data_IF_767384921622
#
_entry.id   IF_767384921622
#
_cell.length_a   1.000
_cell.length_b   1.000
_cell.length_c   1.000
_cell.angle_alpha   90.00
_cell.angle_beta   90.00
_cell.angle_gamma   90.00
#
_symmetry.space_group_name_H-M   'P 1'
#
loop_
_entity.id
_entity.type
_entity.pdbx_description
1 polymer ?
#
# COMPACT_ATOMS: atom_id res chain seq x y z
N UNK A 1 57.73 -42.77 43.65
CA UNK A 1 56.85 -43.66 43.17
C UNK A 1 55.87 -43.49 42.93
N UNK A 2 55.62 -43.21 41.31
CA UNK A 2 54.32 -42.19 40.72
C UNK A 2 53.74 -43.50 40.04
N UNK A 3 52.35 -43.67 40.07
CA UNK A 3 51.45 -43.94 39.35
C UNK A 3 50.73 -43.10 38.78
N UNK A 4 50.36 -43.54 36.91
CA UNK A 4 49.61 -42.57 35.98
C UNK A 4 48.49 -42.56 36.15
N UNK A 5 48.11 -41.92 36.10
CA UNK A 5 46.47 -41.11 36.28
C UNK A 5 45.62 -41.76 34.60
N UNK A 6 44.82 -42.67 34.64
CA UNK A 6 44.41 -43.27 33.40
C UNK A 6 43.00 -42.07 32.83
N UNK A 7 42.75 -41.50 32.17
CA UNK A 7 42.06 -40.53 31.51
C UNK A 7 41.24 -41.25 30.46
N UNK A 8 39.66 -41.22 30.83
CA UNK A 8 39.09 -42.17 30.38
C UNK A 8 38.26 -40.92 29.62
N UNK A 9 38.29 -41.28 27.95
CA UNK A 9 37.22 -40.50 27.50
C UNK A 9 35.98 -40.80 26.92
N UNK A 10 35.54 -39.21 27.36
CA UNK A 10 33.49 -40.00 27.00
C UNK A 10 33.47 -39.49 25.85
N UNK A 11 32.57 -40.22 25.05
CA UNK A 11 32.00 -39.52 23.45
C UNK A 11 31.61 -38.07 23.13
N UNK A 12 31.95 -37.93 22.18
CA UNK A 12 31.21 -36.44 21.77
C UNK A 12 29.45 -36.91 21.09
N UNK A 13 28.39 -36.54 21.83
CA UNK A 13 27.42 -36.32 21.28
C UNK A 13 27.51 -34.91 20.43
N UNK A 14 26.58 -36.03 19.07
CA UNK A 14 26.28 -34.77 18.03
C UNK A 14 25.26 -34.21 18.43
N UNK A 15 25.58 -32.61 18.20
CA UNK A 15 24.34 -32.10 18.61
C UNK A 15 24.13 -31.57 17.08
N UNK A 16 23.16 -32.17 16.86
CA UNK A 16 22.02 -31.92 16.22
C UNK A 16 21.75 -30.00 16.82
N UNK A 17 21.62 -29.10 15.58
CA UNK A 17 21.19 -27.81 15.60
C UNK A 17 20.43 -28.18 15.02
N UNK A 18 19.05 -28.09 15.46
CA UNK A 18 17.77 -27.87 15.28
C UNK A 18 17.52 -26.63 14.61
N UNK A 19 17.42 -25.90 13.73
CA UNK A 19 17.13 -24.71 13.33
C UNK A 19 15.36 -24.68 13.47
N UNK A 20 15.45 -24.21 14.53
CA UNK A 20 14.02 -23.70 14.99
C UNK A 20 13.81 -22.92 13.82
N UNK A 21 12.81 -23.06 13.22
CA UNK A 21 12.08 -22.09 12.49
C UNK A 21 11.44 -21.04 13.23
N UNK A 22 11.41 -20.24 12.81
CA UNK A 22 10.98 -18.80 13.35
C UNK A 22 9.50 -18.92 13.55
N UNK A 23 9.07 -18.35 14.49
CA UNK A 23 7.02 -18.77 14.42
C UNK A 23 6.84 -18.03 13.94
N UNK A 24 5.53 -18.21 13.00
CA UNK A 24 4.60 -17.53 11.90
C UNK A 24 4.82 -16.10 12.88
N UNK A 25 4.69 -15.09 12.50
CA UNK A 25 4.77 -13.17 13.23
C UNK A 25 3.11 -13.53 13.46
N UNK A 26 2.77 -12.88 14.80
CA UNK A 26 0.97 -13.00 14.72
C UNK A 26 1.07 -11.35 13.96
N UNK A 27 -0.10 -11.22 13.59
CA UNK A 27 -0.50 -9.89 13.00
C UNK A 27 -0.09 -8.55 13.64
N UNK A 28 0.12 -7.55 13.34
CA UNK A 28 0.66 -6.19 14.09
C UNK A 28 -0.51 -5.94 14.65
N UNK A 29 0.26 -5.85 16.47
CA UNK A 29 -1.14 -4.97 16.83
C UNK A 29 -1.23 -3.74 17.21
N UNK A 30 0.04 -3.13 16.63
CA UNK A 30 0.43 -1.90 16.78
C UNK A 30 1.38 -0.90 15.66
N UNK A 31 1.40 0.02 15.54
CA UNK A 31 2.28 0.54 14.82
C UNK A 31 3.53 0.37 15.87
N UNK A 32 4.85 0.46 14.46
CA UNK A 32 6.10 -0.01 14.92
C UNK A 32 7.36 1.17 14.95
N UNK A 33 6.48 2.62 15.20
CA UNK A 33 7.76 3.80 15.03
C UNK A 33 7.34 4.24 13.45
N UNK A 34 7.75 5.44 13.36
CA UNK A 34 7.84 6.21 11.68
C UNK A 34 8.61 5.19 10.82
N UNK A 35 8.21 4.80 9.83
CA UNK A 35 8.46 3.86 8.35
C UNK A 35 9.88 4.91 7.75
N UNK A 36 11.17 4.08 7.55
CA UNK A 36 12.05 4.75 6.78
C UNK A 36 12.13 4.08 5.49
N UNK A 37 13.16 4.75 4.35
CA UNK A 37 13.48 4.04 3.14
C UNK A 37 14.30 2.86 3.05
N UNK A 38 13.78 1.56 2.59
CA UNK A 38 15.09 0.78 2.68
C UNK A 38 16.09 0.84 1.97
N UNK A 39 17.29 0.16 2.61
CA UNK A 39 18.85 0.47 1.75
C UNK A 39 18.99 0.37 0.08
N UNK A 40 17.86 -0.37 -0.73
CA UNK A 40 17.99 -0.40 -2.22
C UNK A 40 16.82 0.18 -2.83
N UNK A 41 16.05 1.56 -1.93
CA UNK A 41 15.39 2.28 -2.21
C UNK A 41 14.14 1.86 -3.33
N UNK A 42 14.00 0.30 -2.83
CA UNK A 42 12.86 -0.30 -3.66
C UNK A 42 11.26 -0.28 -2.59
N UNK A 43 11.08 -0.13 -1.75
CA UNK A 43 9.93 -0.54 -0.42
C UNK A 43 10.55 0.54 1.26
N UNK A 44 9.66 0.11 1.78
CA UNK A 44 9.48 1.13 3.19
C UNK A 44 9.90 -0.28 4.22
N UNK A 45 10.56 0.31 5.24
CA UNK A 45 10.53 -0.88 6.55
C UNK A 45 10.27 -0.30 7.73
N UNK A 46 10.07 -0.72 8.60
CA UNK A 46 9.50 -0.36 9.94
C UNK A 46 10.83 -0.29 10.94
N UNK A 47 10.52 0.16 11.71
CA UNK A 47 11.80 0.59 13.12
C UNK A 47 12.45 -0.78 13.07
N UNK A 48 12.48 -2.11 13.06
CA UNK A 48 13.19 -3.09 13.18
C UNK A 48 13.61 -3.70 11.91
N UNK A 49 13.64 -2.81 10.79
CA UNK A 49 14.05 -2.94 9.33
C UNK A 49 13.08 -4.26 9.00
N UNK A 50 12.21 -4.44 9.14
CA UNK A 50 10.97 -5.53 9.06
C UNK A 50 10.64 -4.64 7.40
N UNK A 51 9.98 -5.37 6.13
CA UNK A 51 10.03 -4.83 4.80
C UNK A 51 8.22 -4.54 4.98
N UNK A 52 7.80 -3.19 4.92
CA UNK A 52 6.49 -3.14 5.27
C UNK A 52 5.83 -2.97 3.86
N UNK A 53 4.52 -4.11 3.54
CA UNK A 53 4.02 -3.90 2.28
C UNK A 53 2.47 -3.69 2.43
N UNK A 54 2.60 -2.07 2.07
CA UNK A 54 1.59 -1.07 2.25
C UNK A 54 0.19 -1.67 1.46
N UNK A 55 -0.78 -2.16 2.57
CA UNK A 55 -2.21 -2.17 1.80
C UNK A 55 -2.79 -1.12 2.45
N UNK A 56 -2.98 -0.39 1.79
CA UNK A 56 -3.89 1.03 1.72
C UNK A 56 -5.60 0.64 1.50
N UNK A 57 -6.43 1.69 2.22
CA UNK A 57 -7.81 1.47 2.29
C UNK A 57 -7.80 3.40 1.73
N UNK A 58 -8.60 3.59 0.57
CA UNK A 58 -9.30 5.11 0.52
C UNK A 58 -10.70 5.90 1.85
N UNK A 59 -9.84 5.94 2.88
CA UNK A 59 -11.07 6.78 3.93
C UNK A 59 -10.51 8.51 3.90
N UNK A 60 -11.18 9.02 2.69
CA UNK A 60 -10.80 10.17 2.55
C UNK A 60 -11.76 11.20 3.85
N UNK A 61 -12.84 11.16 3.77
CA UNK A 61 -13.60 11.67 4.40
C UNK A 61 -13.64 11.17 6.31
N UNK A 62 -12.71 10.38 6.49
CA UNK A 62 -12.96 9.66 7.94
C UNK A 62 -12.81 10.95 9.16
N UNK A 63 -12.23 11.72 8.91
CA UNK A 63 -11.95 12.93 9.71
C UNK A 63 -13.14 13.71 10.46
N UNK A 64 -13.81 14.11 9.21
CA UNK A 64 -15.58 14.53 9.03
C UNK A 64 -16.29 14.06 9.30
N UNK A 65 -16.43 12.78 8.88
CA UNK A 65 -18.07 12.04 8.75
C UNK A 65 -17.89 10.97 9.98
N UNK A 66 -17.27 10.22 10.43
CA UNK A 66 -17.36 9.51 11.28
C UNK A 66 -17.24 10.12 12.89
N UNK A 67 -18.59 9.55 13.58
CA UNK A 67 -17.99 9.96 15.20
C UNK A 67 -16.40 8.57 15.66
N UNK A 68 -16.57 8.90 17.19
CA UNK A 68 -15.48 7.74 17.54
C UNK A 68 -15.84 6.54 17.30
N UNK A 69 -17.13 6.04 17.59
CA UNK A 69 -17.70 4.32 17.46
C UNK A 69 -17.39 3.93 16.09
N UNK A 70 -18.39 4.58 14.97
CA UNK A 70 -18.15 4.42 13.54
C UNK A 70 -16.77 4.29 13.07
N UNK A 71 -15.67 5.06 13.77
CA UNK A 71 -14.18 5.02 13.41
C UNK A 71 -13.71 4.01 14.24
N UNK A 72 -13.80 3.56 14.90
CA UNK A 72 -13.29 2.17 15.40
C UNK A 72 -13.87 1.09 15.01
N UNK A 73 -14.93 1.31 14.43
CA UNK A 73 -15.94 -0.14 13.68
C UNK A 73 -14.97 -0.47 12.68
N UNK A 74 -14.67 1.07 11.72
CA UNK A 74 -14.54 1.11 10.40
C UNK A 74 -12.69 0.05 10.96
N UNK A 75 -11.88 0.86 11.64
CA UNK A 75 -10.56 0.52 11.68
C UNK A 75 -10.35 -0.78 12.63
N UNK A 76 -11.23 -1.62 13.09
CA UNK A 76 -11.04 -2.43 13.47
C UNK A 76 -11.58 -3.96 12.22
N UNK A 77 -12.24 -3.32 11.29
CA UNK A 77 -13.06 -4.15 9.94
C UNK A 77 -11.45 -3.74 9.48
N UNK A 78 -10.69 -2.60 8.84
CA UNK A 78 -9.70 -2.92 7.79
C UNK A 78 -8.70 -3.69 8.41
N UNK A 79 -8.15 -3.55 9.68
CA UNK A 79 -7.29 -4.34 10.73
C UNK A 79 -7.64 -5.75 10.31
N UNK A 80 -8.74 -6.48 10.76
CA UNK A 80 -8.76 -7.69 10.89
C UNK A 80 -8.96 -8.32 8.95
N UNK A 81 -8.94 -7.51 7.90
CA UNK A 81 -8.73 -7.94 6.47
C UNK A 81 -6.90 -7.51 5.89
N UNK A 82 -6.25 -7.29 7.33
CA UNK A 82 -4.85 -6.91 7.13
C UNK A 82 -4.68 -5.75 6.51
N UNK A 83 -5.53 -4.76 6.49
CA UNK A 83 -5.21 -3.32 6.19
C UNK A 83 -4.24 -3.04 6.79
N UNK A 84 -2.73 -1.92 6.91
CA UNK A 84 -1.98 -1.78 7.49
C UNK A 84 -2.15 -0.30 7.23
N UNK A 85 -2.73 0.36 6.21
CA UNK A 85 -2.83 2.02 6.12
C UNK A 85 -4.21 2.37 5.31
N UNK A 86 -4.82 3.76 5.90
CA UNK A 86 -5.82 4.36 5.35
C UNK A 86 -5.12 5.61 4.86
N UNK A 87 -6.09 6.27 3.73
CA UNK A 87 -5.38 7.66 2.76
C UNK A 87 -6.68 8.43 3.19
N UNK A 88 -6.32 9.69 4.36
CA UNK A 88 -7.45 10.15 4.69
C UNK A 88 -7.05 11.98 4.52
N UNK A 89 -8.21 12.70 4.42
CA UNK A 89 -8.14 14.09 4.86
C UNK A 89 -8.12 14.61 5.80
N UNK A 90 -7.25 15.64 6.51
CA UNK A 90 -6.82 16.16 7.65
C UNK A 90 -8.03 16.93 7.78
N UNK A 91 -8.17 17.79 6.74
CA UNK A 91 -9.54 18.78 6.74
C UNK A 91 -10.06 18.52 5.45
N UNK A 92 -11.49 18.50 5.53
CA UNK A 92 -12.58 18.37 4.42
C UNK A 92 -13.15 19.59 3.83
N UNK A 93 -13.16 19.84 2.82
CA UNK A 93 -13.70 21.07 2.20
C UNK A 93 -15.18 20.58 1.50
N UNK A 94 -15.88 19.53 1.12
CA UNK A 94 -16.73 18.87 0.70
C UNK A 94 -17.74 17.81 0.72
N UNK A 95 -17.00 16.89 1.15
CA UNK A 95 -17.11 15.84 0.96
C UNK A 95 -17.56 14.83 2.48
N UNK A 96 -18.51 15.83 2.99
CA UNK A 96 -19.27 15.46 4.34
C UNK A 96 -20.60 16.65 4.48
N UNK A 97 -21.22 15.89 5.40
CA UNK A 97 -23.01 16.19 5.58
C UNK A 97 -22.72 17.85 6.45
N UNK A 98 -21.94 18.65 6.55
CA UNK A 98 -21.54 19.51 6.77
C UNK A 98 -20.57 20.47 6.95
N UNK A 99 -19.49 20.58 5.51
CA UNK A 99 -18.35 20.46 5.56
C UNK A 99 -18.10 22.37 5.83
N UNK A 100 -16.95 22.57 6.36
CA UNK A 100 -15.53 21.49 6.53
C UNK A 100 -15.95 21.15 7.90
N UNK A 101 -17.35 21.26 8.60
CA UNK A 101 -17.27 20.43 10.21
C UNK A 101 -16.98 19.59 10.36
N UNK A 102 -16.41 18.29 11.12
CA UNK A 102 -16.38 17.50 11.86
C UNK A 102 -18.27 16.60 12.46
N UNK A 103 -18.15 15.20 12.35
CA UNK A 103 -19.37 15.00 13.19
C UNK A 103 -19.78 15.57 14.33
N UNK A 104 -18.72 15.97 15.62
CA UNK A 104 -19.03 16.80 16.45
C UNK A 104 -19.59 18.02 16.26
N UNK A 105 -19.52 18.79 15.03
CA UNK A 105 -20.14 19.94 14.68
C UNK A 105 -19.16 21.21 14.50
N UNK A 106 -17.62 20.50 14.78
CA UNK A 106 -16.68 22.06 15.02
C UNK A 106 -15.86 22.14 13.63
N UNK A 107 -15.83 23.11 13.04
CA UNK A 107 -14.94 23.52 12.14
C UNK A 107 -13.28 23.39 12.28
N UNK A 108 -12.39 23.39 11.55
CA UNK A 108 -10.81 23.30 11.30
C UNK A 108 -10.34 24.50 11.92
N UNK A 109 -10.69 25.57 11.34
CA UNK A 109 -10.61 26.73 11.69
C UNK A 109 -11.41 27.61 12.55
N UNK A 110 -10.92 28.72 13.51
CA UNK A 110 -11.62 29.26 14.12
C UNK A 110 -12.74 30.82 13.51
N UNK A 111 -11.55 31.01 11.87
CA UNK A 111 -11.66 32.08 11.50
C UNK A 111 -11.65 31.66 9.97
N UNK A 112 -13.21 31.07 9.23
CA UNK A 112 -13.14 30.02 7.84
C UNK A 112 -12.09 31.00 7.19
N UNK A 113 -11.41 29.85 6.33
CA UNK A 113 -10.28 30.13 5.60
C UNK A 113 -8.63 30.50 6.26
N UNK A 114 -8.94 30.81 7.04
CA UNK A 114 -7.54 31.30 7.82
C UNK A 114 -6.82 30.19 8.42
N UNK A 115 -5.73 29.31 7.95
CA UNK A 115 -5.76 28.14 8.60
C UNK A 115 -4.33 28.79 9.55
N UNK A 116 -4.20 29.63 10.18
CA UNK A 116 -3.84 30.21 10.72
C UNK A 116 -4.44 30.00 12.40
N UNK A 117 -5.70 29.92 12.60
CA UNK A 117 -6.46 30.01 13.00
C UNK A 117 -6.95 28.67 13.78
N UNK A 118 -6.16 27.28 14.09
CA UNK A 118 -6.80 26.38 13.76
C UNK A 118 -7.76 25.61 15.68
N UNK A 119 -8.80 25.46 15.34
CA UNK A 119 -9.43 25.22 16.20
C UNK A 119 -9.63 23.43 17.41
N UNK A 120 -8.54 24.00 17.83
CA UNK A 120 -8.13 22.64 19.01
C UNK A 120 -9.34 21.49 18.97
N UNK A 121 -10.51 22.19 19.00
CA UNK A 121 -11.65 20.72 19.19
C UNK A 121 -11.81 19.74 17.90
N UNK A 122 -11.53 20.44 16.74
CA UNK A 122 -11.52 19.93 15.52
C UNK A 122 -10.04 18.67 15.76
N UNK A 123 -9.02 19.37 16.17
CA UNK A 123 -7.99 18.85 15.84
C UNK A 123 -7.86 17.74 17.08
N UNK A 124 -8.46 17.59 17.95
CA UNK A 124 -8.63 16.75 19.38
C UNK A 124 -9.04 15.66 18.55
N UNK A 125 -10.13 15.77 17.92
CA UNK A 125 -10.81 14.28 17.69
C UNK A 125 -10.09 13.73 16.31
N UNK A 126 -9.45 14.51 15.38
CA UNK A 126 -8.21 13.92 14.61
C UNK A 126 -7.20 13.38 15.20
N UNK A 127 -6.88 13.50 16.19
CA UNK A 127 -5.65 13.15 17.17
C UNK A 127 -6.09 11.96 18.05
N UNK A 128 -7.45 11.73 18.38
CA UNK A 128 -8.14 10.57 18.72
C UNK A 128 -8.55 9.58 17.89
N UNK A 129 -8.43 10.08 16.46
CA UNK A 129 -8.55 9.21 15.35
C UNK A 129 -6.97 8.40 14.59
N UNK A 130 -6.10 9.22 14.87
CA UNK A 130 -4.66 8.76 14.75
C UNK A 130 -4.29 7.70 15.91
N UNK A 131 -4.65 8.25 17.00
CA UNK A 131 -3.99 7.40 17.96
C UNK A 131 -5.12 6.10 17.87
N UNK A 132 -5.94 5.83 17.91
CA UNK A 132 -7.07 4.51 17.79
C UNK A 132 -6.26 3.64 16.25
N UNK A 133 -6.23 3.92 15.16
CA UNK A 133 -5.64 4.19 14.34
C UNK A 133 -4.25 3.09 14.17
N UNK A 134 -3.63 3.98 15.41
CA UNK A 134 -2.12 2.89 15.63
C UNK A 134 -2.66 1.61 16.38
N UNK A 135 -3.14 2.20 17.54
CA UNK A 135 -3.59 0.96 18.85
C UNK A 135 -3.90 -0.71 17.12
N UNK A 136 -4.48 -0.49 15.97
CA UNK A 136 -4.69 -1.17 15.32
C UNK A 136 -3.43 -1.60 14.26
N UNK A 137 -2.62 -0.83 14.24
CA UNK A 137 -1.54 -1.11 13.65
C UNK A 137 -1.28 -0.45 12.42
N UNK A 138 -2.73 0.49 12.06
CA UNK A 138 -2.70 1.32 10.75
C UNK A 138 -1.87 2.49 10.31
N UNK A 139 -1.22 2.70 9.59
CA UNK A 139 -0.53 4.15 9.43
C UNK A 139 -1.53 4.53 9.02
N UNK A 140 -1.19 6.14 8.58
CA UNK A 140 -2.74 7.06 8.16
C UNK A 140 -1.79 7.90 7.21
N UNK A 141 -1.49 7.48 5.87
CA UNK A 141 -1.69 8.60 4.87
C UNK A 141 -2.30 9.83 4.84
N UNK A 142 -1.50 10.77 5.62
CA UNK A 142 -2.34 12.09 6.01
C UNK A 142 -1.97 13.16 5.00
N UNK A 143 -3.23 13.44 4.34
CA UNK A 143 -3.45 14.69 3.79
C UNK A 143 -3.61 15.91 4.35
N UNK A 144 -2.69 17.27 4.35
CA UNK A 144 -3.00 18.14 5.17
C UNK A 144 -3.27 19.12 4.44
N UNK A 145 -3.64 18.88 3.47
CA UNK A 145 -4.99 19.48 2.38
C UNK A 145 -5.03 18.86 1.50
N UNK A 146 -6.20 18.83 1.12
CA UNK A 146 -6.97 17.95 0.17
C UNK A 146 -6.58 19.28 -1.34
N UNK A 147 -6.02 19.54 -2.40
CA UNK A 147 -6.43 20.70 -3.28
C UNK A 147 -7.69 20.36 -4.02
N UNK A 148 -8.16 19.27 -4.20
CA UNK A 148 -9.95 19.00 -5.09
C UNK A 148 -9.15 19.40 -6.64
N UNK A 149 -9.93 18.60 -7.52
CA UNK A 149 -9.77 17.97 -8.64
C UNK A 149 -9.03 19.94 -9.52
N UNK A 150 -9.09 19.84 -10.72
CA UNK A 150 -8.96 20.68 -11.25
C UNK A 150 -9.86 21.56 -11.88
N UNK A 151 -10.26 22.71 -11.58
CA UNK A 151 -11.58 23.52 -12.20
C UNK A 151 -12.63 23.46 -11.15
N UNK A 152 -12.73 22.53 -10.08
CA UNK A 152 -13.57 22.16 -9.31
C UNK A 152 -13.42 23.28 -8.30
N UNK A 153 -15.28 22.67 -7.04
CA UNK A 153 -14.72 23.27 -5.74
C UNK A 153 -14.23 22.42 -4.62
N UNK A 154 -14.00 21.56 -5.06
CA UNK A 154 -13.75 20.23 -3.96
C UNK A 154 -12.92 20.08 -3.02
N UNK A 155 -11.79 20.69 -3.24
CA UNK A 155 -10.75 20.85 -2.26
C UNK A 155 -10.78 22.91 -1.84
N UNK A 156 -9.56 22.80 -0.80
CA UNK A 156 -8.59 24.32 -0.48
C UNK A 156 -8.33 24.71 -1.39
N UNK A 157 -8.32 25.03 -2.52
CA UNK A 157 -7.19 25.29 -4.12
C UNK A 157 -7.51 26.86 -3.78
N UNK A 158 -8.63 26.81 -3.56
CA UNK A 158 -9.12 28.91 -3.48
C UNK A 158 -8.18 29.60 -2.24
N UNK A 159 -8.90 28.67 -0.72
CA UNK A 159 -8.07 29.11 0.33
C UNK A 159 -7.05 28.85 0.72
N UNK A 160 -6.33 28.28 0.00
CA UNK A 160 -4.87 28.12 -0.13
C UNK A 160 -4.00 29.23 -0.82
N UNK A 161 -4.49 29.70 -2.07
CA UNK A 161 -4.40 30.78 -2.82
C UNK A 161 -4.26 32.21 -2.20
N UNK A 162 -5.44 32.58 -1.63
CA UNK A 162 -5.84 33.40 -0.86
C UNK A 162 -4.64 33.43 0.55
N UNK A 163 -4.46 32.54 0.76
CA UNK A 163 -2.93 32.42 2.15
C UNK A 163 -1.86 33.39 1.35
N UNK A 164 -1.33 34.29 2.50
CA UNK A 164 0.44 34.50 1.83
C UNK A 164 1.21 33.31 2.10
N UNK A 165 2.53 33.33 1.26
CA UNK A 165 3.45 32.26 1.69
C UNK A 165 4.03 31.99 3.46
N UNK A 166 3.76 33.32 4.10
CA UNK A 166 3.50 33.59 5.49
C UNK A 166 2.75 32.31 5.85
N UNK A 167 1.45 32.29 5.82
CA UNK A 167 0.66 31.42 6.47
C UNK A 167 0.69 30.59 6.34
N UNK A 168 0.85 29.82 4.81
CA UNK A 168 1.01 28.44 4.50
C UNK A 168 2.40 27.80 5.21
N UNK A 169 3.48 28.83 5.53
CA UNK A 169 4.62 28.01 6.39
C UNK A 169 3.77 28.12 8.13
N UNK A 170 3.25 28.35 8.41
CA UNK A 170 2.92 28.36 9.85
C UNK A 170 1.95 27.60 10.07
N UNK A 171 1.25 27.49 8.95
CA UNK A 171 0.11 26.47 9.37
C UNK A 171 1.13 24.86 9.07
N UNK A 172 1.89 24.74 8.10
CA UNK A 172 2.71 23.43 8.23
C UNK A 172 3.63 23.30 9.55
N UNK A 173 3.76 24.49 10.24
CA UNK A 173 4.54 24.71 11.33
C UNK A 173 3.51 24.13 12.48
N UNK A 174 2.73 24.43 12.75
CA UNK A 174 1.43 24.19 13.53
C UNK A 174 1.53 22.53 13.21
N UNK A 175 1.51 21.59 12.13
CA UNK A 175 0.98 20.65 12.26
C UNK A 175 2.04 19.61 12.18
N UNK A 176 3.11 19.86 12.08
CA UNK A 176 4.69 19.56 12.68
C UNK A 176 4.81 19.90 13.80
N UNK A 177 4.62 20.92 14.80
CA UNK A 177 4.42 21.07 16.85
C UNK A 177 3.56 19.42 17.20
N UNK A 178 2.33 19.23 16.31
CA UNK A 178 1.29 18.81 17.15
C UNK A 178 1.22 17.28 16.58
N UNK A 179 1.95 16.86 15.36
CA UNK A 179 2.11 15.40 14.93
C UNK A 179 3.64 14.91 15.30
N UNK A 180 3.99 15.54 15.24
CA UNK A 180 5.98 14.75 15.22
C UNK A 180 5.56 13.81 16.18
N UNK A 181 5.27 13.28 17.33
CA UNK A 181 5.25 12.51 17.88
C UNK A 181 4.30 11.46 17.96
N UNK A 182 3.34 11.31 16.63
CA UNK A 182 2.36 10.10 16.47
C UNK A 182 3.62 9.14 15.68
N UNK A 183 3.09 7.99 15.98
CA UNK A 183 4.66 6.90 15.54
C UNK A 183 3.75 6.10 13.98
N UNK A 184 2.49 6.71 13.52
CA UNK A 184 1.67 6.34 12.23
C UNK A 184 1.09 7.25 11.43
N UNK A 185 2.27 8.16 11.01
CA UNK A 185 1.62 9.02 10.33
C UNK A 185 2.61 8.83 9.14
N UNK A 186 2.03 9.08 7.42
CA UNK A 186 3.04 9.78 6.28
C UNK A 186 2.36 10.59 5.91
N UNK A 187 2.92 11.67 5.61
CA UNK A 187 2.57 13.18 4.96
C UNK A 187 2.13 13.07 3.39
N UNK A 188 0.66 13.10 3.07
CA UNK A 188 0.64 13.36 1.79
C UNK A 188 0.20 14.53 1.15
N UNK A 189 1.36 15.37 0.80
CA UNK A 189 0.92 16.17 -0.29
C UNK A 189 -0.31 16.39 -1.51
N UNK A 190 -0.84 17.59 -1.61
CA UNK A 190 -1.48 17.91 -2.95
C UNK A 190 -3.45 17.34 -3.07
N UNK A 191 -3.13 16.62 -3.87
CA UNK A 191 -4.62 15.88 -3.87
C UNK A 191 -5.24 16.38 -5.22
N UNK A 192 -5.58 15.42 -6.34
CA UNK A 192 -6.22 15.73 -7.37
C UNK A 192 -5.83 16.46 -8.37
N UNK A 193 -5.05 17.26 -7.85
CA UNK A 193 -4.30 18.35 -8.68
C UNK A 193 -2.99 17.82 -8.75
N UNK A 194 -2.15 18.71 -9.78
CA UNK A 194 -0.89 18.91 -10.02
C UNK A 194 -0.36 20.51 -9.74
N UNK A 195 0.96 20.81 -8.77
CA UNK A 195 0.85 21.70 -8.05
C UNK A 195 0.65 22.77 -8.88
N UNK A 196 1.53 23.04 -9.91
CA UNK A 196 1.00 24.45 -10.84
C UNK A 196 1.53 25.63 -10.32
N UNK A 197 0.47 26.51 -10.19
CA UNK A 197 0.20 27.94 -9.61
C UNK A 197 0.15 27.37 -7.76
N UNK A 198 0.57 26.23 -7.25
CA UNK A 198 0.03 26.10 -6.05
C UNK A 198 1.62 25.74 -5.55
N UNK A 199 2.97 25.00 -6.55
CA UNK A 199 3.86 24.54 -5.59
C UNK A 199 4.37 24.86 -4.78
N UNK A 200 4.43 26.33 -4.90
CA UNK A 200 5.46 27.00 -2.97
C UNK A 200 4.25 27.53 -2.12
N UNK A 201 3.15 27.34 -2.06
CA UNK A 201 2.78 27.04 -0.75
C UNK A 201 2.55 25.66 -0.64
N UNK A 202 2.61 24.83 -1.20
CA UNK A 202 2.49 23.46 -0.86
C UNK A 202 3.95 23.29 -0.29
N UNK A 203 4.89 23.47 -0.90
CA UNK A 203 6.33 23.53 -0.41
C UNK A 203 6.29 23.65 0.60
N UNK A 204 6.00 25.45 1.01
CA UNK A 204 6.04 25.74 1.98
C UNK A 204 5.32 25.15 3.58
N UNK A 205 4.06 24.66 3.33
CA UNK A 205 3.19 23.71 4.30
C UNK A 205 4.19 22.74 4.65
N UNK A 206 4.81 21.76 3.73
CA UNK A 206 5.55 20.48 3.93
C UNK A 206 7.34 21.36 4.49
N UNK A 207 7.67 21.95 4.33
CA UNK A 207 8.81 22.87 4.76
C UNK A 207 8.83 22.90 6.60
N UNK A 208 7.06 23.43 6.41
CA UNK A 208 6.57 24.16 8.07
C UNK A 208 6.46 22.60 8.79
N UNK A 209 6.12 21.59 8.30
CA UNK A 209 5.84 20.54 8.99
C UNK A 209 7.81 20.09 9.28
N UNK A 210 8.43 19.90 8.21
CA UNK A 210 9.52 19.33 8.49
C UNK A 210 10.68 20.25 9.26
N UNK A 211 10.85 21.09 10.13
CA UNK A 211 11.12 22.71 11.00
C UNK A 211 10.81 21.86 12.13
N UNK A 212 9.78 20.70 12.10
CA UNK A 212 9.35 20.33 14.18
C UNK A 212 9.47 18.87 13.62
N UNK A 213 8.91 18.15 12.72
CA UNK A 213 8.82 16.72 11.99
C UNK A 213 9.40 16.04 11.61
N UNK A 214 11.01 15.33 12.05
CA UNK A 214 12.03 14.90 10.77
C UNK A 214 11.60 13.60 10.90
N UNK A 215 11.01 12.99 11.55
CA UNK A 215 10.55 11.41 11.53
C UNK A 215 10.02 11.18 10.00
N UNK A 216 8.90 11.69 9.84
CA UNK A 216 7.64 11.02 9.32
C UNK A 216 8.51 11.15 7.82
N UNK A 217 7.94 10.30 6.88
CA UNK A 217 7.98 10.46 5.54
C UNK A 217 7.30 11.21 4.85
N UNK A 218 7.17 11.49 3.44
CA UNK A 218 6.40 12.56 2.49
C UNK A 218 6.28 11.82 1.53
N UNK A 219 5.06 11.95 0.74
CA UNK A 219 4.93 11.58 -0.59
C UNK A 219 3.87 12.51 -0.98
N UNK A 220 3.24 12.78 -2.23
CA UNK A 220 2.25 13.21 -2.58
C UNK A 220 1.13 12.71 -3.45
N UNK A 221 -0.31 13.66 -3.58
CA UNK A 221 -0.69 12.54 -4.40
C UNK A 221 -1.34 14.24 -5.70
N UNK A 222 -1.42 13.31 -7.13
CA UNK A 222 -1.02 14.60 -7.76
C UNK A 222 -2.85 14.44 -8.71
N UNK A 223 -2.58 15.04 -9.57
CA UNK A 223 -3.91 14.92 -10.72
C UNK A 223 -3.83 13.55 -11.31
N UNK A 224 -4.68 12.92 -11.69
CA UNK A 224 -4.55 11.48 -12.57
C UNK A 224 -3.41 11.61 -13.70
N UNK A 225 -2.92 10.48 -13.82
CA UNK A 225 -2.10 10.06 -14.81
C UNK A 225 -0.76 11.01 -14.78
N UNK A 226 -0.31 11.15 -13.30
CA UNK A 226 0.49 11.44 -12.70
C UNK A 226 1.47 10.66 -11.84
N UNK A 227 2.59 11.19 -11.57
CA UNK A 227 3.51 10.57 -10.58
C UNK A 227 4.10 11.97 -9.84
N UNK A 228 3.91 11.33 -8.02
CA UNK A 228 4.55 12.82 -7.49
C UNK A 228 5.78 13.18 -7.41
N UNK A 229 6.75 12.31 -7.74
CA UNK A 229 8.14 12.84 -8.41
C UNK A 229 8.52 13.56 -9.65
N UNK A 230 7.48 13.26 -10.51
CA UNK A 230 7.22 13.99 -11.55
C UNK A 230 6.83 15.42 -11.71
N UNK A 231 5.90 15.67 -10.47
CA UNK A 231 5.55 17.23 -10.04
C UNK A 231 5.60 17.85 -8.82
N UNK A 232 7.00 17.00 -8.14
CA UNK A 232 7.01 18.07 -6.70
C UNK A 232 8.90 17.18 -6.34
N UNK A 233 9.58 17.06 -7.69
CA UNK A 233 10.94 17.17 -7.25
C UNK A 233 11.80 18.06 -6.72
N UNK A 234 11.23 19.33 -7.19
CA UNK A 234 12.04 20.46 -6.53
C UNK A 234 11.92 20.59 -5.13
N UNK A 235 11.08 20.50 -3.97
CA UNK A 235 10.56 20.90 -2.69
C UNK A 235 11.81 20.10 -1.60
N UNK A 236 12.80 18.66 -2.25
CA UNK A 236 13.38 18.20 -1.50
C UNK A 236 12.86 17.72 -0.29
N UNK A 237 11.51 17.70 -0.25
CA UNK A 237 11.18 17.17 1.45
C UNK A 237 10.14 15.78 0.66
N UNK A 238 9.93 14.89 -0.83
CA UNK A 238 9.59 14.00 -1.26
C UNK A 238 10.49 12.40 -0.57
N UNK A 239 10.25 11.36 -0.28
CA UNK A 239 10.60 10.41 0.27
C UNK A 239 10.33 9.16 -0.70
N UNK A 240 8.85 9.03 -1.03
CA UNK A 240 8.97 7.53 -2.18
C UNK A 240 7.83 8.74 -3.14
N UNK A 241 7.80 7.77 -4.01
CA UNK A 241 6.53 7.93 -5.19
C UNK A 241 5.65 7.73 -5.22
N UNK A 242 4.35 8.29 -5.73
CA UNK A 242 2.88 7.77 -5.84
C UNK A 242 2.88 7.25 -7.47
N UNK A 243 1.98 6.66 -7.94
CA UNK A 243 1.45 6.70 -9.19
C UNK A 243 -0.08 6.75 -8.89
N UNK A 244 -0.57 7.31 -9.97
CA UNK A 244 -2.09 7.81 -9.90
C UNK A 244 -2.70 7.80 -11.45
N UNK A 245 -3.29 6.28 -11.46
CA UNK A 245 -3.91 6.63 -13.15
C UNK A 245 -5.07 5.68 -13.24
N UNK A 246 -5.82 5.86 -13.77
CA UNK A 246 -7.14 5.42 -14.65
C UNK A 246 -7.46 4.55 -15.87
N UNK A 247 -5.87 4.79 -16.44
CA UNK A 247 -5.21 3.96 -17.24
C UNK A 247 -4.84 2.62 -17.62
N UNK A 248 -4.52 2.60 -18.06
CA UNK A 248 -3.40 0.98 -18.10
C UNK A 248 -2.81 1.23 -17.26
N UNK A 249 -2.62 0.71 -16.10
CA UNK A 249 -1.79 0.85 -14.72
C UNK A 249 -0.29 0.38 -15.05
N UNK A 250 -0.06 -1.06 -15.11
CA UNK A 250 1.10 -1.64 -15.46
C UNK A 250 2.21 -1.09 -16.41
N UNK A 251 1.95 -0.14 -17.56
CA UNK A 251 2.94 0.97 -18.27
C UNK A 251 3.59 2.06 -17.60
N UNK A 252 2.37 2.33 -16.29
CA UNK A 252 2.80 3.61 -15.63
C UNK A 252 3.81 2.35 -14.10
N UNK A 253 3.29 1.74 -13.91
CA UNK A 253 4.02 0.91 -12.63
C UNK A 253 5.30 1.02 -13.48
N UNK A 254 5.72 0.44 -14.46
CA UNK A 254 6.78 -0.20 -15.01
C UNK A 254 7.77 1.18 -15.44
N UNK A 255 6.82 2.24 -15.65
CA UNK A 255 7.72 3.71 -15.62
C UNK A 255 8.21 4.00 -14.58
N UNK A 256 7.50 3.64 -13.15
CA UNK A 256 7.63 4.09 -11.77
C UNK A 256 8.85 3.41 -11.54
N UNK A 257 9.16 2.05 -11.98
CA UNK A 257 10.07 0.79 -11.52
C UNK A 257 11.48 0.91 -12.48
N UNK A 258 11.49 1.57 -13.09
CA UNK A 258 12.93 2.22 -14.01
C UNK A 258 13.44 3.23 -13.68
N UNK A 259 12.57 4.29 -12.86
CA UNK A 259 13.23 5.26 -12.88
C UNK A 259 14.87 5.33 -12.18
N UNK A 260 15.82 6.38 -12.24
CA UNK A 260 16.95 6.23 -11.84
C UNK A 260 17.59 7.70 -11.25
N UNK A 261 17.74 7.63 -9.72
CA UNK A 261 18.03 6.53 -9.24
C UNK A 261 16.68 6.12 -9.00
N UNK A 262 16.35 4.90 -8.30
CA UNK A 262 15.77 3.64 -7.92
C UNK A 262 14.58 4.55 -6.42
N UNK A 263 13.76 4.57 -7.10
CA UNK A 263 12.52 5.10 -5.75
C UNK A 263 11.55 4.10 -5.44
N UNK A 264 11.15 4.03 -4.39
CA UNK A 264 9.70 2.95 -3.64
C UNK A 264 8.70 3.65 -4.12
N UNK A 265 7.76 3.26 -4.69
CA UNK A 265 6.65 3.57 -4.86
C UNK A 265 5.04 2.93 -4.84
N UNK A 266 4.11 3.44 -4.50
CA UNK A 266 2.78 2.54 -4.36
C UNK A 266 2.04 3.50 -5.70
N UNK A 267 1.24 2.18 -5.82
CA UNK A 267 -0.81 3.06 -6.36
C UNK A 267 -1.21 3.14 -5.28
N UNK A 268 -1.40 5.09 -5.59
CA UNK A 268 -1.93 5.67 -4.56
C UNK A 268 -3.41 5.66 -4.97
N UNK A 269 -3.68 5.92 -6.32
CA UNK A 269 -5.14 5.74 -6.46
C UNK A 269 -5.54 5.25 -8.27
N UNK A 270 -6.34 4.23 -7.89
CA UNK A 270 -6.97 3.85 -9.34
C UNK A 270 -8.75 3.67 -9.79
N UNK A 271 -9.37 2.95 -10.26
CA UNK A 271 -10.62 2.48 -10.50
C UNK A 271 -11.11 2.26 -8.91
N UNK A 272 -12.01 2.72 -8.34
CA UNK A 272 -12.97 2.46 -6.79
C UNK A 272 -13.75 1.34 -7.75
N UNK A 273 -13.83 0.51 -6.07
CA UNK A 273 -15.53 -0.71 -6.36
C UNK A 273 -16.34 -0.33 -6.45
N UNK A 274 -17.41 -0.10 -7.06
CA UNK A 274 -18.62 0.23 -7.15
C UNK A 274 -18.81 2.00 -7.73
N UNK A 275 -17.50 2.07 -8.78
CA UNK A 275 -17.59 3.60 -9.27
C UNK A 275 -17.15 2.67 -10.86
N UNK A 276 -17.93 3.49 -11.42
CA UNK A 276 -17.41 3.78 -13.34
C UNK A 276 -17.95 1.98 -13.60
N UNK A 277 -18.75 1.66 -13.06
CA UNK A 277 -18.66 -0.25 -13.39
C UNK A 277 -17.54 -0.68 -13.44
N UNK A 278 -16.54 -0.51 -12.27
CA UNK A 278 -15.26 -1.20 -12.05
C UNK A 278 -15.40 -2.72 -11.58
N UNK A 279 -15.32 -3.54 -12.62
CA UNK A 279 -15.45 -5.17 -11.72
C UNK A 279 -14.49 -5.64 -10.88
N UNK A 280 -14.49 -6.81 -10.14
CA UNK A 280 -13.92 -7.30 -8.95
C UNK A 280 -12.74 -7.31 -10.04
N UNK A 281 -12.21 -8.31 -10.80
CA UNK A 281 -11.32 -8.24 -11.87
C UNK A 281 -10.83 -7.13 -12.10
N UNK A 282 -11.23 -5.95 -12.01
CA UNK A 282 -10.44 -4.62 -12.54
C UNK A 282 -9.74 -4.34 -11.01
N UNK A 283 -10.60 -4.23 -9.93
CA UNK A 283 -9.91 -3.92 -8.26
C UNK A 283 -8.55 -5.17 -8.06
N UNK A 284 -8.76 -6.39 -8.13
CA UNK A 284 -7.90 -7.23 -8.01
C UNK A 284 -6.23 -6.97 -8.98
N UNK A 285 -6.98 -6.43 -10.74
CA UNK A 285 -5.42 -6.53 -11.24
C UNK A 285 -5.02 -5.21 -11.19
N UNK A 286 -5.46 -4.16 -10.90
CA UNK A 286 -4.14 -3.09 -10.09
C UNK A 286 -3.53 -3.40 -8.94
N UNK A 287 -4.13 -4.16 -7.99
CA UNK A 287 -3.35 -4.33 -6.80
C UNK A 287 -2.65 -5.27 -7.76
N UNK A 288 -2.58 -6.35 -8.34
CA UNK A 288 -1.67 -7.31 -7.90
C UNK A 288 -0.53 -7.01 -9.52
N UNK A 289 -0.83 -6.07 -10.29
CA UNK A 289 0.26 -5.30 -10.99
C UNK A 289 1.09 -4.78 -10.10
N UNK A 290 0.66 -4.00 -8.93
CA UNK A 290 1.29 -2.93 -8.52
C UNK A 290 2.47 -3.44 -8.05
N UNK A 291 2.27 -4.76 -7.12
CA UNK A 291 3.53 -5.39 -6.69
C UNK A 291 4.64 -5.96 -7.82
N UNK A 292 3.71 -6.92 -8.77
CA UNK A 292 4.50 -7.57 -9.82
C UNK A 292 5.25 -6.77 -10.83
N UNK A 293 4.84 -5.78 -10.85
CA UNK A 293 5.90 -4.85 -11.58
C UNK A 293 6.77 -3.34 -10.68
N UNK A 294 7.10 -3.84 -9.61
CA UNK A 294 7.72 -3.41 -8.54
C UNK A 294 7.59 -2.17 -7.50
N UNK A 295 5.96 -1.66 -7.59
CA UNK A 295 5.88 -1.10 -6.48
C UNK A 295 5.71 -2.12 -4.75
N UNK A 296 5.73 -1.38 -4.17
CA UNK A 296 5.76 -1.81 -2.75
C UNK A 296 4.50 -1.58 -1.73
N UNK A 297 3.14 -1.14 -2.56
CA UNK A 297 1.63 -1.17 -2.14
C UNK A 297 0.91 -0.78 -2.94
N UNK A 298 -0.56 -0.52 -2.20
CA UNK A 298 -1.29 -0.53 -2.54
C UNK A 298 -2.60 0.45 -2.03
N UNK A 299 -3.43 1.21 -2.51
CA UNK A 299 -4.27 1.98 -1.66
C UNK A 299 -5.53 1.52 -2.64
N UNK A 300 -6.37 0.49 -1.68
CA UNK A 300 -7.70 0.36 -2.53
C UNK A 300 -8.50 1.57 -2.30
N UNK A 301 -9.40 1.95 -3.31
CA UNK A 301 -10.55 2.20 -3.32
C UNK A 301 -11.95 2.00 -2.93
N UNK A 302 -12.92 2.35 -2.25
CA UNK A 302 -14.00 2.16 -2.62
C UNK A 302 -15.64 2.84 -2.09
N UNK A 303 -16.22 3.05 -3.32
CA UNK A 303 -17.62 4.17 -2.57
C UNK A 303 -18.82 3.17 -2.40
N UNK A 304 -18.85 3.45 -1.07
CA UNK A 304 -19.50 4.75 -0.50
C UNK A 304 -18.15 5.23 0.48
N UNK A 305 -17.18 3.81 0.96
CA UNK A 305 -16.23 4.06 1.72
C UNK A 305 -15.50 5.15 2.14
N UNK A 306 -14.94 6.00 0.81
CA UNK A 306 -14.23 7.00 0.79
C UNK A 306 -14.47 8.11 1.42
N UNK A 307 -16.35 8.46 1.32
CA UNK A 307 -17.08 9.08 1.46
C UNK A 307 -17.91 9.12 3.08
N UNK A 308 -17.90 7.77 3.15
CA UNK A 308 -18.96 7.21 4.35
C UNK A 308 -20.20 7.29 4.69
N UNK A 309 -21.30 7.30 3.16
CA UNK A 309 -22.28 7.64 3.28
C UNK A 309 -22.46 9.40 2.96
N UNK A 310 -21.38 10.39 3.35
CA UNK A 310 -21.40 11.54 2.88
C UNK A 310 -21.99 12.42 1.41
N UNK A 311 -21.97 13.25 0.87
CA UNK A 311 -21.91 13.54 -0.35
C UNK A 311 -20.82 13.29 -0.79
N UNK A 312 -20.81 12.25 -1.99
CA UNK A 312 -19.98 11.88 -3.07
C UNK A 312 -20.26 12.20 -4.39
N UNK A 313 -19.16 11.63 -5.40
CA UNK A 313 -19.44 12.10 -6.84
C UNK A 313 -20.29 11.07 -7.59
N UNK A 314 -20.58 10.02 -6.81
CA UNK A 314 -21.30 9.32 -7.75
C UNK A 314 -22.61 8.28 -6.74
N UNK A 315 -23.32 7.73 -7.75
CA UNK A 315 -24.93 7.11 -7.08
C UNK A 315 -23.91 5.79 -6.14
N UNK A 316 -24.64 5.62 -4.24
CA UNK A 316 -24.50 5.00 -3.74
C UNK A 316 -25.64 3.87 -3.93
N UNK A 317 -25.30 2.23 -3.50
CA UNK A 317 -26.42 1.69 -3.57
C UNK A 317 -26.31 1.11 -2.07
N UNK A 318 -25.30 0.88 -1.46
CA UNK A 318 -25.25 0.17 -0.14
C UNK A 318 -24.91 1.07 0.86
N UNK A 319 -24.79 0.44 2.33
CA UNK A 319 -23.86 1.82 3.51
C UNK A 319 -22.52 1.71 3.32
N UNK A 320 -21.58 2.06 3.75
CA UNK A 320 -20.55 2.06 4.37
C UNK A 320 -20.26 0.61 5.21
N UNK A 321 -20.97 0.73 5.97
CA UNK A 321 -20.80 -0.73 6.57
C UNK A 321 -20.73 -1.73 5.86
N UNK A 322 -21.75 -2.14 4.75
CA UNK A 322 -22.13 -3.58 3.89
C UNK A 322 -20.64 -3.11 2.94
N UNK A 323 -20.42 -2.04 2.72
CA UNK A 323 -18.87 -1.90 1.38
C UNK A 323 -18.21 -2.61 2.34
N UNK A 324 -17.48 -2.61 3.73
CA UNK A 324 -16.52 -3.23 4.26
C UNK A 324 -16.17 -4.63 4.19
N UNK A 325 -16.82 -4.98 3.79
CA UNK A 325 -17.53 -6.21 3.27
C UNK A 325 -17.52 -7.12 1.55
N UNK A 326 -17.64 -6.37 0.79
CA UNK A 326 -18.06 -6.18 -0.74
C UNK A 326 -16.67 -7.16 -1.29
N UNK A 327 -16.80 -7.63 -2.41
CA UNK A 327 -15.81 -8.40 -3.23
C UNK A 327 -14.44 -7.90 -3.17
N UNK A 328 -14.03 -6.74 -3.70
CA UNK A 328 -12.79 -5.82 -3.33
C UNK A 328 -12.42 -5.98 -2.17
N UNK A 329 -12.56 -5.55 -1.31
CA UNK A 329 -12.60 -5.34 0.46
C UNK A 329 -11.84 -6.82 0.52
N UNK A 330 -12.64 -7.76 0.53
CA UNK A 330 -12.46 -9.35 0.38
C UNK A 330 -10.91 -9.71 -0.21
N UNK A 331 -11.32 -9.32 -1.35
CA UNK A 331 -9.70 -9.91 -2.12
C UNK A 331 -8.04 -8.66 -1.14
N UNK A 332 -8.68 -8.26 -1.00
CA UNK A 332 -7.37 -7.11 -0.35
C UNK A 332 -6.62 -7.89 0.70
N UNK A 333 -7.51 -8.59 0.92
CA UNK A 333 -6.76 -9.60 2.56
C UNK A 333 -6.33 -10.63 1.85
N UNK A 334 -6.93 -11.33 0.47
CA UNK A 334 -6.33 -12.53 -0.17
C UNK A 334 -4.87 -12.26 -0.37
N UNK A 335 -4.83 -10.77 -1.30
CA UNK A 335 -3.49 -10.37 -1.93
C UNK A 335 -2.78 -10.15 -0.56
N UNK A 336 -3.00 -9.71 0.01
CA UNK A 336 -2.25 -9.42 1.30
C UNK A 336 -1.52 -10.36 1.86
N UNK A 337 -2.20 -11.50 2.21
CA UNK A 337 -2.23 -12.77 2.64
C UNK A 337 -1.23 -13.27 1.68
N UNK A 338 -1.15 -13.63 0.61
CA UNK A 338 -0.68 -13.88 -0.59
C UNK A 338 0.79 -13.10 -0.86
N UNK A 339 0.76 -11.63 -0.85
CA UNK A 339 2.92 -11.06 -0.58
C UNK A 339 3.14 -12.00 0.67
N UNK A 340 2.56 -11.05 1.69
CA UNK A 340 2.92 -11.63 2.65
C UNK A 340 3.78 -13.06 3.38
N UNK A 341 3.22 -13.84 2.68
CA UNK A 341 3.63 -15.60 2.82
C UNK A 341 5.00 -15.44 2.11
N UNK A 342 5.26 -14.87 0.99
CA UNK A 342 6.43 -14.96 0.26
C UNK A 342 7.46 -13.50 0.51
N UNK A 343 8.86 -13.92 0.50
CA UNK A 343 9.80 -12.40 0.11
C UNK A 343 9.38 -11.94 -0.80
N UNK A 344 7.89 -10.24 -0.85
CA UNK A 344 7.39 -9.87 -1.52
C UNK A 344 8.70 -8.67 -2.34
N UNK A 345 9.20 -8.33 -1.14
CA UNK A 345 10.39 -7.11 -1.01
C UNK A 345 11.71 -7.90 -2.08
N UNK A 346 11.98 -9.22 -2.15
CA UNK A 346 12.84 -9.23 -3.01
C UNK A 346 12.34 -9.44 -4.57
N UNK A 347 11.45 -9.53 -5.19
CA UNK A 347 10.73 -9.50 -6.44
C UNK A 347 11.19 -8.50 -7.09
N UNK A 348 11.80 -8.85 -8.49
CA UNK A 348 12.19 -8.25 -9.62
C UNK A 348 11.28 -8.64 -10.98
N UNK A 349 10.49 -7.82 -11.46
CA UNK A 349 9.69 -7.00 -12.03
C UNK A 349 10.12 -8.05 -13.81
N UNK A 350 9.19 -9.54 -14.27
CA UNK A 350 9.65 -10.11 -15.05
C UNK A 350 9.46 -9.12 -16.55
N UNK A 351 9.83 -8.16 -16.61
CA UNK A 351 9.91 -7.47 -17.75
C UNK A 351 10.21 -7.80 -18.58
N UNK A 352 10.97 -8.90 -19.12
CA UNK A 352 12.08 -9.28 -20.20
C UNK A 352 11.01 -10.56 -20.56
N UNK A 353 10.13 -10.33 -19.62
CA UNK A 353 9.69 -12.32 -20.08
C UNK A 353 10.33 -13.70 -20.11
N UNK A 354 11.26 -13.50 -19.06
CA UNK A 354 12.22 -14.50 -18.99
C UNK A 354 11.75 -15.46 -18.14
N UNK A 355 10.83 -15.20 -17.51
CA UNK A 355 10.10 -16.22 -16.54
C UNK A 355 8.84 -16.73 -17.23
N UNK A 356 7.87 -15.86 -17.56
CA UNK A 356 6.57 -15.87 -18.31
C UNK A 356 7.40 -16.04 -20.01
N UNK A 357 7.15 -17.40 -20.73
CA UNK A 357 7.88 -16.82 -22.19
C UNK A 357 6.76 -16.57 -23.14
N UNK A 358 5.44 -16.95 -23.00
CA UNK A 358 4.33 -17.13 -23.75
C UNK A 358 3.28 -17.26 -23.21
N UNK A 359 2.24 -16.89 -23.50
CA UNK A 359 0.79 -16.46 -23.33
C UNK A 359 0.79 -15.12 -22.25
N UNK A 360 1.38 -14.48 -22.42
CA UNK A 360 1.94 -12.98 -21.56
C UNK A 360 -0.04 -12.26 -21.77
N UNK A 361 -0.60 -12.50 -22.89
CA UNK A 361 -1.71 -11.36 -23.28
C UNK A 361 -1.27 -10.28 -23.77
N UNK A 362 -1.70 -9.07 -24.30
CA UNK A 362 -1.68 -7.54 -24.81
C UNK A 362 -0.80 -7.30 -24.04
N UNK A 363 0.00 -6.97 -24.36
CA UNK A 363 1.04 -5.54 -23.02
C UNK A 363 0.32 -4.06 -23.37
N UNK A 364 -0.14 -4.01 -24.36
CA UNK A 364 -1.14 -2.12 -24.10
C UNK A 364 -3.10 -3.09 -23.72
N UNK A 365 -2.91 -4.14 -23.32
CA UNK A 365 -4.40 -4.67 -23.25
C UNK A 365 -4.42 -4.78 -21.52
N UNK A 366 -5.97 -5.39 -20.98
CA UNK A 366 -6.55 -5.82 -19.75
C UNK A 366 -6.42 -7.11 -19.20
N UNK A 367 -5.85 -7.97 -20.25
CA UNK A 367 -5.72 -9.21 -19.99
C UNK A 367 -4.00 -9.19 -20.26
N UNK A 368 -2.90 -8.38 -19.73
CA UNK A 368 -1.79 -8.38 -19.67
C UNK A 368 -1.59 -9.31 -18.61
N UNK A 369 -0.39 -10.36 -18.90
CA UNK A 369 -0.24 -11.07 -17.38
C UNK A 369 0.86 -10.21 -16.93
N UNK A 370 1.16 -9.85 -15.63
CA UNK A 370 2.68 -9.12 -14.95
C UNK A 370 3.25 -10.90 -14.27
N UNK A 371 4.58 -10.76 -14.66
CA UNK A 371 4.97 -11.63 -13.53
C UNK A 371 6.64 -11.23 -13.01
N UNK A 372 6.53 -11.71 -11.78
CA UNK A 372 8.23 -11.08 -11.15
C UNK A 372 8.69 -12.48 -10.36
N UNK A 373 10.03 -12.33 -10.35
CA UNK A 373 10.50 -13.36 -9.60
C UNK A 373 11.69 -13.01 -8.50
N UNK A 374 11.80 -13.53 -7.19
CA UNK A 374 12.75 -12.98 -6.35
C UNK A 374 14.53 -13.13 -7.14
N UNK A 375 15.11 -12.50 -6.57
CA UNK A 375 16.97 -12.43 -7.38
C UNK A 375 17.31 -13.37 -7.00
N UNK A 376 17.23 -14.37 -6.31
CA UNK A 376 17.75 -15.90 -5.90
C UNK A 376 17.03 -16.89 -6.47
N UNK A 377 15.81 -16.79 -7.16
CA UNK A 377 14.92 -17.53 -8.15
C UNK A 377 14.19 -18.67 -7.06
N UNK A 378 14.00 -18.20 -5.57
CA UNK A 378 13.76 -19.42 -4.69
C UNK A 378 12.17 -19.07 -4.71
N UNK A 379 11.58 -17.85 -5.43
CA UNK A 379 9.97 -17.87 -5.75
C UNK A 379 9.97 -17.06 -7.14
N UNK A 380 8.57 -17.67 -7.87
CA UNK A 380 8.24 -16.32 -8.81
C UNK A 380 6.52 -16.66 -8.71
N UNK A 381 6.32 -15.41 -9.14
CA UNK A 381 4.68 -14.73 -9.49
C UNK A 381 4.17 -14.08 -10.21
N UNK A 382 3.30 -15.44 -10.93
CA UNK A 382 3.00 -14.17 -12.39
C UNK A 382 1.01 -14.08 -11.85
N UNK A 383 0.64 -13.23 -12.16
CA UNK A 383 -1.04 -12.66 -12.00
C UNK A 383 -1.41 -12.43 -13.86
N UNK A 384 -2.61 -13.41 -13.99
CA UNK A 384 -2.95 -13.48 -15.22
C UNK A 384 -4.43 -13.11 -14.79
N UNK A 385 -4.78 -11.79 -15.68
CA UNK A 385 -6.57 -11.44 -15.24
C UNK A 385 -7.09 -12.52 -15.78
N UNK A 386 -6.79 -13.10 -17.33
CA UNK A 386 -7.92 -13.64 -17.88
C UNK A 386 -7.27 -15.28 -18.44
N UNK A 387 -7.84 -16.34 -17.82
CA UNK A 387 -7.40 -17.66 -18.60
C UNK A 387 -6.66 -17.94 -18.96
N UNK A 388 -5.65 -18.66 -19.48
CA UNK A 388 -4.97 -19.26 -20.67
C UNK A 388 -3.84 -20.05 -20.28
N UNK A 389 -3.51 -20.94 -20.95
CA UNK A 389 -2.39 -21.99 -21.03
C UNK A 389 -0.99 -20.41 -21.48
N UNK A 390 -0.03 -20.70 -20.29
CA UNK A 390 1.04 -19.84 -20.19
C UNK A 390 2.29 -21.08 -20.07
N UNK A 391 3.43 -20.49 -20.68
CA UNK A 391 4.50 -21.24 -20.98
C UNK A 391 5.77 -20.62 -19.81
N UNK A 392 6.31 -21.17 -18.92
CA UNK A 392 7.13 -20.75 -17.73
C UNK A 392 8.83 -21.65 -18.51
N UNK A 393 9.88 -20.48 -18.33
CA UNK A 393 10.95 -21.18 -18.24
C UNK A 393 11.81 -21.69 -16.83
N UNK A 394 11.34 -22.92 -16.61
CA UNK A 394 11.32 -23.14 -15.52
C UNK A 394 13.25 -23.28 -14.84
N UNK A 395 14.14 -23.26 -15.80
CA UNK A 395 15.59 -22.82 -14.92
C UNK A 395 15.81 -21.45 -14.71
N UNK A 396 14.70 -20.62 -14.78
CA UNK A 396 14.73 -19.60 -13.89
C UNK A 396 14.92 -19.68 -12.30
N UNK A 397 14.31 -20.79 -12.04
CA UNK A 397 13.82 -20.75 -10.62
C UNK A 397 15.22 -21.82 -10.18
N UNK A 398 15.19 -21.44 -8.54
CA UNK A 398 16.32 -22.13 -7.98
C UNK A 398 15.95 -23.51 -7.79
N UNK A 399 17.09 -24.00 -7.10
CA UNK A 399 17.12 -25.71 -6.74
C UNK A 399 16.59 -26.49 -7.39
N UNK A 400 16.43 -27.89 -7.45
CA UNK A 400 16.50 -28.93 -8.73
C UNK A 400 14.62 -29.15 -8.86
N UNK A 401 13.85 -28.38 -8.48
CA UNK A 401 12.36 -28.77 -8.41
C UNK A 401 11.75 -27.78 -7.73
N UNK A 402 10.71 -26.99 -8.37
CA UNK A 402 9.71 -26.30 -8.03
C UNK A 402 8.84 -26.96 -7.47
N UNK A 403 8.06 -26.22 -6.52
CA UNK A 403 6.37 -26.62 -6.11
C UNK A 403 5.53 -25.64 -6.80
N UNK A 404 4.63 -26.22 -7.98
CA UNK A 404 3.81 -25.00 -8.47
C UNK A 404 2.28 -25.42 -8.05
N UNK A 405 1.44 -23.99 -7.82
CA UNK A 405 0.63 -23.47 -6.79
C UNK A 405 -0.59 -22.69 -8.07
N UNK A 406 -1.82 -22.94 -7.74
CA UNK A 406 -2.51 -22.00 -8.47
C UNK A 406 -3.35 -21.53 -7.20
N UNK A 407 -2.92 -20.06 -7.53
CA UNK A 407 -3.89 -19.46 -5.72
C UNK A 407 -4.90 -18.82 -6.39
N UNK A 408 -6.29 -18.95 -6.29
CA UNK A 408 -7.66 -18.22 -6.31
C UNK A 408 -7.51 -16.76 -5.38
N UNK A 409 -7.51 -15.57 -6.38
CA UNK A 409 -7.38 -14.67 -5.92
C UNK A 409 -8.81 -13.53 -5.33
N UNK A 410 -10.11 -14.58 -5.53
CA UNK A 410 -11.09 -14.31 -5.41
C UNK A 410 -11.96 -14.91 -3.97
N UNK A 411 -11.28 -16.08 -3.54
CA UNK A 411 -11.06 -17.09 -2.09
C UNK A 411 -9.91 -17.40 -1.63
N UNK A 412 -8.70 -16.80 -1.96
CA UNK A 412 -7.15 -16.86 -1.65
C UNK A 412 -7.14 -18.49 -1.17
N UNK A 413 -7.97 -19.47 -1.83
CA UNK A 413 -7.73 -20.73 -1.89
C UNK A 413 -6.35 -20.89 -2.88
N UNK A 414 -5.40 -22.09 -2.18
CA UNK A 414 -4.19 -22.27 -3.33
C UNK A 414 -4.30 -23.84 -3.45
N UNK A 415 -4.65 -24.64 -4.52
CA UNK A 415 -4.19 -25.85 -4.70
C UNK A 415 -2.70 -25.94 -5.49
N UNK A 416 -2.63 -26.99 -5.44
CA UNK A 416 -0.94 -27.57 -5.92
C UNK A 416 -1.22 -28.11 -7.23
N UNK A 417 -0.23 -27.22 -8.37
CA UNK A 417 -0.32 -27.65 -9.66
C UNK A 417 0.81 -28.70 -10.08
N UNK A 418 1.36 -29.22 -9.09
CA UNK A 418 2.49 -30.07 -9.02
C UNK A 418 3.68 -29.78 -8.58
N UNK A 419 4.74 -30.89 -8.48
CA UNK A 419 6.22 -30.54 -8.62
C UNK A 419 6.58 -30.58 -9.64
N UNK A 420 7.70 -29.97 -10.47
CA UNK A 420 8.77 -30.09 -11.36
C UNK A 420 9.56 -29.59 -11.47
N UNK A 421 10.52 -30.65 -11.91
CA UNK A 421 11.98 -30.03 -12.23
C UNK A 421 12.37 -28.56 -12.42
N UNK A 422 13.56 -28.00 -12.53
CA UNK A 422 13.55 -27.00 -12.79
C UNK A 422 14.54 -26.87 -14.10
N UNK A 423 14.08 -26.98 -15.05
CA UNK A 423 14.87 -27.22 -16.58
C UNK A 423 13.64 -27.31 -17.14
N UNK A 424 14.13 -26.57 -18.62
CA UNK A 424 13.64 -26.52 -19.62
C UNK A 424 11.87 -25.44 -19.73
N UNK A 425 11.75 -25.51 -20.70
CA UNK A 425 10.17 -25.08 -20.26
C UNK A 425 8.76 -26.23 -19.96
N UNK A 426 7.72 -24.92 -19.29
CA UNK A 426 6.77 -25.86 -18.70
C UNK A 426 5.45 -25.20 -19.66
N UNK A 427 4.77 -25.79 -19.49
CA UNK A 427 3.20 -25.49 -20.24
C UNK A 427 2.28 -25.48 -18.69
N UNK A 428 1.73 -24.58 -18.60
CA UNK A 428 0.67 -24.57 -17.21
C UNK A 428 -0.37 -23.82 -17.46
N UNK A 429 -1.71 -24.69 -17.59
CA UNK A 429 -3.08 -23.79 -17.25
C UNK A 429 -3.67 -24.40 -15.93
N UNK A 430 -4.42 -22.45 -16.18
CA UNK A 430 -4.96 -22.33 -14.70
C UNK A 430 -6.52 -23.59 -14.29
N UNK A 431 -7.02 -23.70 -13.33
CA UNK A 431 -8.16 -24.87 -12.93
C UNK A 431 -9.23 -24.59 -14.01
N UNK A 432 -9.99 -23.03 -13.60
CA UNK A 432 -11.19 -22.99 -14.38
C UNK A 432 -10.92 -21.74 -14.78
N UNK A 433 -11.88 -21.34 -15.66
CA UNK A 433 -12.00 -19.44 -16.64
C UNK A 433 -12.07 -18.69 -14.94
N UNK A 434 -11.65 -17.23 -15.04
CA UNK A 434 -11.17 -16.07 -14.21
C UNK A 434 -9.75 -15.84 -14.24
N UNK A 435 -9.44 -15.09 -13.36
CA UNK A 435 -8.13 -14.48 -13.10
C UNK A 435 -7.57 -15.84 -11.66
N UNK A 436 -6.37 -16.03 -12.23
CA UNK A 436 -5.53 -16.54 -11.52
C UNK A 436 -3.83 -16.26 -11.05
N UNK A 437 -3.76 -16.54 -9.60
CA UNK A 437 -2.33 -16.09 -9.67
C UNK A 437 -1.33 -17.80 -9.76
N UNK A 438 -0.15 -17.92 -10.74
CA UNK A 438 0.81 -19.03 -10.28
C UNK A 438 1.54 -18.12 -9.60
N UNK A 439 1.98 -19.55 -8.62
CA UNK A 439 3.08 -19.58 -7.59
C UNK A 439 4.53 -20.32 -7.55
N UNK A 440 5.62 -20.08 -8.26
CA UNK A 440 6.64 -21.36 -8.47
C UNK A 440 7.72 -21.17 -7.24
N UNK A 441 7.66 -21.84 -6.22
CA UNK A 441 8.42 -21.96 -4.95
C UNK A 441 9.51 -23.30 -5.20
N UNK A 442 10.78 -23.13 -5.17
CA UNK A 442 11.98 -23.76 -4.78
C UNK A 442 11.45 -24.52 -3.36
N UNK A 443 11.36 -26.35 -4.36
CA UNK A 443 10.65 -27.19 -3.51
C UNK A 443 11.61 -27.55 -1.90
N UNK A 444 12.59 -26.81 -2.15
CA UNK A 444 13.82 -27.25 -0.89
C UNK A 444 13.69 -26.50 -0.04
N UNK A 445 12.79 -25.20 0.01
CA UNK A 445 12.72 -23.83 0.90
C UNK A 445 11.67 -24.58 1.69
N UNK A 446 10.66 -25.36 1.30
CA UNK A 446 9.55 -26.02 2.01
C UNK A 446 8.85 -24.55 2.39
N UNK A 447 8.22 -23.55 1.75
CA UNK A 447 7.50 -22.48 2.13
C UNK A 447 5.98 -23.22 2.55
N UNK A 448 5.58 -22.07 3.35
CA UNK A 448 3.48 -22.63 4.09
C UNK A 448 2.57 -22.62 2.28
N UNK A 449 2.06 -22.95 2.66
CA UNK A 449 0.87 -22.83 1.60
C UNK A 449 0.26 -21.57 1.10
N UNK A 450 0.95 -21.09 0.08
CA UNK A 450 0.65 -18.95 -0.58
C UNK A 450 -0.62 -18.88 0.61
N UNK A 451 -0.30 -17.98 1.04
CA UNK A 451 -1.19 -17.38 1.68
C UNK A 451 -1.84 -17.47 2.86
N UNK A 452 -1.01 -18.31 3.22
CA UNK A 452 -0.89 -18.91 4.82
C UNK A 452 0.56 -18.91 5.57
N UNK A 453 -0.06 -18.53 7.34
CA UNK A 453 1.59 -18.47 7.86
C UNK A 453 1.56 -17.28 7.99
N UNK A 454 0.73 -16.41 7.79
CA UNK A 454 1.20 -14.66 8.08
C UNK A 454 0.35 -14.24 9.35
#
# INVERSE_FOLDING_TARGET
MAGPLIASGLPLKEQVLRAESAPARAMQTAARGALAVSGNHRYLVDAENVPFLLQGDAAWSLMVTLGKADASLYLRNRHEKGFNAILVNLIEHKFCKNPPRNADGESPFTTPGDFTTPNERYFAHADWILQEAAKDGIYVLLAPIYLGYAGTDEGWFKELMALSPEKCLEYGRFLGRRYKDFDNIIWVMGGDRNPDSTLERVDLIALGIKEHDTAHLFTAHCAPENMAFSQYAGGGWLNFNTVYTYQLIHPQLYGAYRRNPAEPFILIESSYEGEHNSSDVQIRRQAYWTILCGGFGHVFGNNPIWHFNGPGLFPVNVTWQQAMDLAGSVSMKHWGNLFRSRKWYDLVPDEKHEVVTKGLGEFLGLDYLAAARTADGSTAIAYMPTSRTITVDMSKLSGSQALAWWFDPRSGAANTAGTFATDGLRKLSPPDDGDWVLVLDDASKQLPKPGTGV
#
